data_IF_906546279928
#
_entry.id   IF_906546279928
#
_cell.length_a   1.000
_cell.length_b   1.000
_cell.length_c   1.000
_cell.angle_alpha   90.00
_cell.angle_beta   90.00
_cell.angle_gamma   90.00
#
_symmetry.space_group_name_H-M   'P 1'
#
loop_
_entity.id
_entity.type
_entity.pdbx_description
1 polymer ?
#
# COMPACT_ATOMS: atom_id res chain seq x y z
N UNK A 1 63.15 8.46 -25.64
CA UNK A 1 63.72 9.62 -25.55
C UNK A 1 62.47 10.11 -24.46
N UNK A 2 62.46 10.33 -23.04
CA UNK A 2 61.52 10.77 -22.31
C UNK A 2 61.00 12.28 -22.32
N UNK A 3 59.73 12.49 -21.77
CA UNK A 3 59.07 13.89 -22.30
C UNK A 3 59.94 14.76 -21.70
N UNK A 4 60.29 15.06 -20.93
CA UNK A 4 61.29 16.38 -20.74
C UNK A 4 62.48 16.37 -22.00
N UNK A 5 62.95 15.24 -21.91
CA UNK A 5 64.12 15.12 -23.00
C UNK A 5 63.85 15.89 -24.34
N UNK A 6 62.65 15.58 -24.88
CA UNK A 6 61.89 15.74 -25.94
C UNK A 6 61.61 17.09 -26.43
N UNK A 7 60.83 18.15 -24.99
CA UNK A 7 60.78 19.38 -24.62
C UNK A 7 62.19 20.09 -25.24
N UNK A 8 63.47 19.22 -24.32
CA UNK A 8 64.58 19.80 -24.11
C UNK A 8 65.17 20.30 -26.03
N UNK A 9 64.84 18.88 -26.41
CA UNK A 9 65.30 18.57 -28.13
C UNK A 9 64.63 19.83 -28.84
N UNK A 10 63.12 20.11 -28.49
CA UNK A 10 62.61 21.18 -29.25
C UNK A 10 62.76 22.52 -29.48
N UNK A 11 62.90 22.28 -27.57
CA UNK A 11 63.79 24.10 -27.20
C UNK A 11 65.11 24.25 -28.02
N UNK A 12 65.79 23.25 -28.17
CA UNK A 12 67.27 23.53 -28.42
C UNK A 12 66.95 23.82 -30.24
N UNK A 13 66.26 22.83 -30.58
CA UNK A 13 65.70 22.83 -32.13
C UNK A 13 65.37 24.50 -32.66
N UNK A 14 64.50 25.16 -31.44
CA UNK A 14 64.18 26.44 -31.92
C UNK A 14 65.36 27.59 -31.16
N UNK A 15 66.38 27.24 -30.59
CA UNK A 15 66.96 28.37 -30.36
C UNK A 15 68.41 28.18 -31.32
N UNK A 16 68.44 27.06 -31.71
CA UNK A 16 69.36 27.03 -32.75
C UNK A 16 69.46 26.88 -34.52
N UNK A 17 68.21 27.16 -34.49
CA UNK A 17 67.27 27.19 -35.84
C UNK A 17 67.66 28.59 -37.01
N UNK A 18 67.91 28.74 -37.83
CA UNK A 18 68.46 29.70 -38.89
C UNK A 18 67.41 30.93 -38.86
N UNK A 19 67.57 31.88 -38.86
CA UNK A 19 66.57 33.42 -38.86
C UNK A 19 66.30 33.36 -40.10
N UNK A 20 65.08 33.61 -40.80
CA UNK A 20 64.81 33.79 -42.61
C UNK A 20 65.77 35.30 -42.56
N UNK A 21 66.55 35.29 -43.40
CA UNK A 21 66.43 37.12 -43.99
C UNK A 21 65.51 37.67 -44.71
N UNK A 22 65.11 39.23 -44.23
CA UNK A 22 64.11 39.32 -44.74
C UNK A 22 62.59 39.52 -43.82
N UNK A 23 63.10 38.52 -43.10
CA UNK A 23 61.92 38.08 -42.62
C UNK A 23 62.28 38.13 -40.77
N UNK A 24 61.76 39.11 -40.15
CA UNK A 24 61.84 39.04 -38.95
C UNK A 24 60.83 38.01 -38.35
N UNK A 25 61.70 37.45 -37.33
CA UNK A 25 60.57 36.24 -36.45
C UNK A 25 60.55 35.35 -37.42
N UNK A 26 60.70 34.92 -38.72
CA UNK A 26 60.66 33.71 -39.30
C UNK A 26 62.17 33.03 -38.68
N UNK A 27 61.84 31.76 -38.56
CA UNK A 27 62.59 30.30 -38.38
C UNK A 27 62.65 29.48 -39.21
N UNK A 28 64.14 28.91 -39.88
CA UNK A 28 63.77 27.90 -40.75
C UNK A 28 64.10 26.71 -40.39
N UNK A 29 63.45 25.95 -40.08
CA UNK A 29 63.40 24.35 -39.37
C UNK A 29 63.20 23.32 -40.41
N UNK A 30 63.69 21.91 -40.21
CA UNK A 30 63.92 20.74 -40.95
C UNK A 30 62.47 20.39 -40.56
N UNK A 31 61.51 19.93 -41.37
CA UNK A 31 60.34 19.59 -41.17
C UNK A 31 60.44 17.98 -40.65
N UNK A 32 61.02 17.66 -41.41
CA UNK A 32 60.99 15.86 -40.97
C UNK A 32 61.47 15.68 -39.50
N UNK A 33 62.69 16.59 -39.28
CA UNK A 33 63.24 16.56 -37.55
C UNK A 33 62.14 17.14 -36.56
N UNK A 34 61.40 18.04 -37.10
CA UNK A 34 60.78 18.71 -36.44
C UNK A 34 58.88 17.49 -36.00
N UNK A 35 59.05 17.06 -37.14
CA UNK A 35 57.74 15.72 -36.94
C UNK A 35 58.39 15.22 -36.09
N UNK A 36 59.35 14.56 -36.28
CA UNK A 36 59.90 13.24 -35.35
C UNK A 36 59.62 14.09 -34.02
N UNK A 37 60.00 15.40 -34.00
CA UNK A 37 60.25 15.89 -32.17
C UNK A 37 58.60 15.72 -31.86
N UNK A 38 57.95 16.33 -32.58
CA UNK A 38 56.07 16.16 -32.34
C UNK A 38 55.61 15.03 -32.01
N UNK A 39 56.24 14.00 -33.04
CA UNK A 39 55.29 12.54 -32.36
C UNK A 39 56.30 12.39 -31.57
N UNK A 40 57.79 12.40 -30.94
CA UNK A 40 58.48 11.77 -30.00
C UNK A 40 57.62 12.36 -28.50
N UNK A 41 57.08 14.08 -28.43
CA UNK A 41 56.41 14.73 -27.56
C UNK A 41 55.29 14.07 -27.24
N UNK A 42 54.50 13.38 -28.13
CA UNK A 42 53.25 12.95 -28.29
C UNK A 42 53.21 11.73 -27.52
N UNK A 43 54.31 10.93 -28.02
CA UNK A 43 54.57 9.46 -27.53
C UNK A 43 54.92 8.88 -26.15
N UNK A 44 56.21 10.34 -25.79
CA UNK A 44 56.66 10.74 -24.70
C UNK A 44 55.71 11.08 -23.41
N UNK A 45 54.05 11.46 -23.68
CA UNK A 45 53.27 11.91 -22.38
C UNK A 45 53.38 11.20 -21.53
N UNK A 46 53.70 11.83 -20.05
CA UNK A 46 54.02 11.00 -18.88
C UNK A 46 53.09 9.73 -18.97
N UNK A 47 53.15 8.70 -18.26
CA UNK A 47 52.58 7.49 -18.22
C UNK A 47 51.34 7.97 -16.74
N UNK A 48 51.79 8.70 -15.88
CA UNK A 48 50.75 9.29 -15.18
C UNK A 48 49.62 10.08 -15.56
N UNK A 49 49.78 11.35 -16.61
CA UNK A 49 48.66 11.63 -17.30
C UNK A 49 47.78 11.01 -18.05
N UNK A 50 48.23 10.06 -18.60
CA UNK A 50 47.47 9.12 -19.22
C UNK A 50 46.36 8.33 -18.16
N UNK A 51 47.26 7.79 -17.20
CA UNK A 51 46.95 6.80 -16.47
C UNK A 51 45.18 7.61 -15.61
N UNK A 52 45.89 9.43 -15.33
CA UNK A 52 44.57 10.30 -15.12
C UNK A 52 43.48 10.53 -15.45
N UNK A 53 43.54 10.47 -16.96
CA UNK A 53 42.40 10.78 -18.02
C UNK A 53 41.87 9.78 -17.80
N UNK A 54 42.47 8.53 -17.96
CA UNK A 54 41.65 7.10 -18.16
C UNK A 54 40.88 6.57 -16.23
N UNK A 55 41.29 7.78 -15.47
CA UNK A 55 40.62 7.46 -14.14
C UNK A 55 39.75 8.50 -14.36
N UNK A 56 40.07 9.69 -14.88
CA UNK A 56 38.73 10.68 -15.29
C UNK A 56 37.74 10.22 -15.94
N UNK A 57 37.80 9.44 -16.96
CA UNK A 57 36.87 8.64 -17.69
C UNK A 57 36.33 7.79 -17.41
N UNK A 58 36.84 6.89 -16.26
CA UNK A 58 36.01 6.16 -15.31
C UNK A 58 35.41 6.24 -14.27
N UNK A 59 35.61 7.75 -13.87
CA UNK A 59 34.95 8.12 -12.86
C UNK A 59 33.41 9.12 -13.42
N UNK A 60 33.81 9.57 -14.16
CA UNK A 60 32.53 9.95 -15.24
C UNK A 60 31.49 8.88 -15.33
N UNK A 61 32.35 7.68 -15.72
CA UNK A 61 31.37 6.44 -16.56
C UNK A 61 30.25 5.86 -14.99
N UNK A 62 31.06 5.87 -14.02
CA UNK A 62 30.59 5.41 -12.69
C UNK A 62 29.66 6.57 -11.57
N UNK A 63 29.79 7.79 -12.46
CA UNK A 63 29.05 8.68 -12.01
C UNK A 63 27.60 8.71 -12.41
N UNK A 64 27.74 8.58 -14.05
CA UNK A 64 26.71 8.36 -14.49
C UNK A 64 25.62 6.93 -14.28
N UNK A 65 26.37 5.71 -14.17
CA UNK A 65 25.77 4.94 -13.74
C UNK A 65 25.41 4.66 -12.88
N UNK A 66 25.77 4.91 -11.44
CA UNK A 66 25.20 5.78 -10.28
C UNK A 66 24.25 6.55 -10.30
N UNK A 67 24.01 7.81 -11.49
CA UNK A 67 22.96 8.67 -11.50
C UNK A 67 21.62 7.87 -11.97
N UNK A 68 21.87 7.38 -12.80
CA UNK A 68 20.51 6.74 -13.36
C UNK A 68 20.47 5.70 -12.71
N UNK A 69 21.02 4.84 -11.80
CA UNK A 69 20.79 3.67 -10.91
C UNK A 69 20.12 4.35 -9.58
N UNK A 70 20.28 5.45 -9.11
CA UNK A 70 19.57 6.20 -8.06
C UNK A 70 18.36 6.71 -8.80
N UNK A 71 17.98 7.50 -10.17
CA UNK A 71 16.84 8.18 -10.65
C UNK A 71 16.03 6.68 -10.74
N UNK A 72 16.53 5.56 -11.05
CA UNK A 72 15.83 3.87 -11.30
C UNK A 72 14.66 3.75 -10.02
N UNK A 73 16.08 4.02 -8.70
CA UNK A 73 15.87 3.41 -7.71
C UNK A 73 14.08 4.41 -7.40
N UNK A 74 14.90 5.58 -7.33
CA UNK A 74 13.77 6.64 -6.80
C UNK A 74 12.33 6.56 -7.34
N UNK A 75 12.43 6.25 -8.95
CA UNK A 75 10.63 5.75 -9.66
C UNK A 75 10.63 4.82 -8.56
N UNK A 76 10.91 3.24 -9.00
CA UNK A 76 10.80 2.13 -8.60
C UNK A 76 10.15 2.40 -6.84
N UNK A 77 10.56 3.01 -6.15
CA UNK A 77 10.09 3.28 -4.75
C UNK A 77 8.85 4.19 -4.74
N UNK A 78 9.15 4.88 -5.36
CA UNK A 78 8.00 5.80 -5.56
C UNK A 78 6.45 5.04 -6.06
N UNK A 79 6.23 4.52 -7.41
CA UNK A 79 5.99 3.80 -7.68
C UNK A 79 4.94 2.52 -6.46
N UNK A 80 6.22 1.90 -5.91
CA UNK A 80 5.54 1.00 -5.09
C UNK A 80 4.89 1.45 -3.82
N UNK A 81 5.30 2.92 -3.32
CA UNK A 81 5.05 3.60 -2.39
C UNK A 81 3.30 3.74 -2.96
N UNK A 82 3.21 3.77 -3.94
CA UNK A 82 1.64 4.55 -4.70
C UNK A 82 0.56 3.55 -4.44
N UNK A 83 1.23 2.14 -5.26
CA UNK A 83 0.85 0.96 -4.78
C UNK A 83 0.54 0.66 -3.54
N UNK A 84 1.51 0.53 -2.70
CA UNK A 84 0.57 0.48 -1.32
C UNK A 84 -0.15 0.89 -0.41
N UNK A 85 -0.13 2.53 -0.91
CA UNK A 85 -1.12 3.35 -0.32
C UNK A 85 -2.35 2.88 -0.59
N UNK A 86 -2.46 2.80 -2.11
CA UNK A 86 -3.59 2.33 -3.16
C UNK A 86 -4.01 0.73 -1.88
N UNK A 87 -3.31 -0.13 -1.98
CA UNK A 87 -3.48 -1.71 -1.43
C UNK A 87 -4.23 -1.48 -0.54
N UNK A 88 -3.63 -0.39 0.80
CA UNK A 88 -3.81 -0.16 1.79
C UNK A 88 -5.56 0.81 2.23
N UNK A 89 -5.14 1.86 1.50
CA UNK A 89 -6.78 2.29 1.10
C UNK A 89 -7.82 1.32 1.13
N UNK A 90 -7.33 0.59 0.01
CA UNK A 90 -8.58 -0.25 -0.15
C UNK A 90 -9.13 -1.14 0.81
N UNK A 91 -8.17 -2.22 1.36
CA UNK A 91 -8.32 -3.07 2.77
C UNK A 91 -8.77 -2.29 3.84
N UNK A 92 -8.55 -0.85 3.94
CA UNK A 92 -9.27 -0.18 4.63
C UNK A 92 -10.42 0.17 4.75
N UNK A 93 -10.93 0.10 3.13
CA UNK A 93 -12.50 0.30 2.98
C UNK A 93 -13.42 -1.30 3.19
N UNK A 94 -12.60 -1.30 2.69
CA UNK A 94 -13.28 -3.28 2.77
C UNK A 94 -13.45 -4.10 4.51
N UNK A 95 -12.61 -3.60 5.67
CA UNK A 95 -12.86 -3.94 6.54
C UNK A 95 -13.72 -2.78 7.32
N UNK A 96 -13.86 -1.64 7.10
CA UNK A 96 -14.56 -0.74 7.62
C UNK A 96 -16.09 -0.87 7.05
N UNK A 97 -16.04 -1.02 5.68
CA UNK A 97 -17.55 -1.81 5.29
C UNK A 97 -17.95 -3.03 6.08
N UNK A 98 -16.81 -3.92 6.38
CA UNK A 98 -17.32 -5.30 6.98
C UNK A 98 -17.68 -4.76 8.61
N UNK A 99 -17.03 -4.06 9.19
CA UNK A 99 -17.42 -3.64 10.70
C UNK A 99 -19.12 -3.22 10.86
N UNK A 100 -19.02 -2.29 9.36
CA UNK A 100 -20.29 -1.88 9.36
C UNK A 100 -22.02 -2.29 9.28
N UNK A 101 -21.33 -3.36 8.27
CA UNK A 101 -22.21 -4.38 8.11
C UNK A 101 -22.27 -5.73 9.15
N UNK A 102 -21.58 -6.04 10.21
CA UNK A 102 -21.90 -6.35 10.94
C UNK A 102 -22.03 -5.95 12.02
N UNK A 103 -22.00 -4.82 12.42
CA UNK A 103 -23.01 -3.59 12.84
C UNK A 103 -24.48 -3.76 13.07
N UNK A 104 -24.43 -3.31 11.45
CA UNK A 104 -26.13 -3.47 11.42
C UNK A 104 -26.74 -4.91 11.63
N UNK A 105 -25.83 -6.08 11.14
CA UNK A 105 -26.34 -7.14 11.57
C UNK A 105 -26.94 -7.46 12.70
N UNK A 106 -26.08 -6.84 13.79
CA UNK A 106 -26.40 -7.28 15.28
C UNK A 106 -27.18 -6.47 16.10
N UNK A 107 -27.51 -4.87 15.08
CA UNK A 107 -28.21 -4.05 15.71
C UNK A 107 -29.54 -4.56 14.96
N UNK A 108 -29.84 -5.41 13.85
CA UNK A 108 -30.76 -5.82 13.21
C UNK A 108 -31.26 -7.03 14.26
N UNK A 109 -30.48 -8.24 14.53
CA UNK A 109 -30.14 -9.09 15.01
C UNK A 109 -31.06 -9.07 16.24
N UNK A 110 -30.67 -7.37 17.51
CA UNK A 110 -31.19 -7.10 18.58
C UNK A 110 -32.95 -7.07 18.52
N UNK A 111 -33.49 -6.04 17.34
CA UNK A 111 -34.81 -5.47 16.94
C UNK A 111 -35.55 -7.11 16.98
N UNK A 112 -34.95 -8.23 16.21
CA UNK A 112 -35.84 -8.96 15.83
C UNK A 112 -36.36 -9.98 17.14
N UNK A 113 -35.05 -9.90 18.00
CA UNK A 113 -35.03 -10.28 19.38
C UNK A 113 -35.94 -9.77 20.45
N UNK A 114 -35.91 -8.57 20.68
CA UNK A 114 -36.72 -7.80 21.23
C UNK A 114 -38.26 -8.07 20.86
N UNK A 115 -38.60 -7.72 19.18
CA UNK A 115 -40.06 -8.08 19.08
C UNK A 115 -40.30 -9.30 19.09
N UNK A 116 -39.53 -10.58 18.76
CA UNK A 116 -40.04 -11.76 19.24
C UNK A 116 -40.20 -11.96 20.96
N UNK A 117 -39.41 -10.97 21.61
CA UNK A 117 -39.93 -11.42 23.02
C UNK A 117 -40.93 -10.40 23.79
N UNK A 118 -41.43 -9.60 23.02
CA UNK A 118 -42.53 -8.77 23.11
C UNK A 118 -43.91 -9.58 22.87
N UNK A 119 -44.16 -9.94 21.23
CA UNK A 119 -44.55 -10.94 20.93
C UNK A 119 -45.14 -12.53 21.55
N UNK A 120 -43.75 -12.78 22.39
CA UNK A 120 -43.78 -14.24 22.85
C UNK A 120 -44.71 -13.93 24.57
N UNK A 121 -44.23 -12.63 25.00
CA UNK A 121 -45.09 -12.41 26.14
C UNK A 121 -46.56 -11.92 25.93
N UNK A 122 -47.06 -11.22 24.67
CA UNK A 122 -48.41 -11.01 24.55
C UNK A 122 -49.20 -12.27 23.91
N UNK A 123 -48.27 -13.53 23.68
CA UNK A 123 -49.05 -14.66 23.70
C UNK A 123 -49.40 -15.41 24.82
N UNK A 124 -48.15 -15.29 25.91
CA UNK A 124 -48.67 -15.97 27.40
C UNK A 124 -49.74 -15.32 28.06
N UNK A 125 -49.51 -13.78 27.78
CA UNK A 125 -50.38 -13.26 28.63
C UNK A 125 -51.98 -13.48 27.84
N UNK A 126 -52.12 -13.87 26.76
CA UNK A 126 -53.45 -13.85 25.82
C UNK A 126 -53.84 -15.39 26.23
N UNK A 127 -53.02 -16.62 26.47
CA UNK A 127 -53.36 -17.60 26.50
C UNK A 127 -53.59 -17.67 28.35
N UNK A 128 -52.73 -16.55 29.08
CA UNK A 128 -53.43 -16.85 30.36
C UNK A 128 -54.87 -16.35 31.11
N UNK A 129 -55.26 -15.33 30.31
CA UNK A 129 -56.64 -14.90 30.02
C UNK A 129 -57.83 -15.55 29.23
N UNK A 130 -57.36 -16.51 28.34
CA UNK A 130 -58.13 -18.08 27.94
C UNK A 130 -58.04 -18.79 28.72
N UNK A 131 -57.11 -19.08 29.83
CA UNK A 131 -57.12 -20.43 30.81
C UNK A 131 -58.10 -19.34 32.13
N UNK A 132 -58.42 -18.47 32.46
CA UNK A 132 -58.80 -17.96 33.49
C UNK A 132 -60.60 -17.79 32.57
N UNK A 133 -60.84 -17.03 31.69
CA UNK A 133 -61.74 -17.44 31.27
C UNK A 133 -62.86 -18.40 31.01
N UNK A 134 -61.95 -19.60 30.91
CA UNK A 134 -62.35 -21.06 30.46
C UNK A 134 -62.40 -21.70 31.94
N UNK A 135 -61.73 -21.59 32.87
CA UNK A 135 -61.90 -22.19 34.32
C UNK A 135 -62.97 -21.25 34.63
N UNK A 136 -63.33 -19.99 34.82
CA UNK A 136 -64.56 -19.20 35.33
C UNK A 136 -65.93 -20.37 34.91
N UNK A 137 -66.06 -20.30 33.36
CA UNK A 137 -66.89 -20.65 32.48
C UNK A 137 -67.05 -22.40 32.95
N UNK A 138 -66.22 -22.79 33.16
CA UNK A 138 -65.88 -24.46 33.70
C UNK A 138 -67.10 -24.42 34.91
N UNK A 139 -66.48 -23.80 35.84
CA UNK A 139 -66.95 -23.73 37.57
C UNK A 139 -68.79 -22.86 37.34
N UNK A 140 -68.79 -22.19 36.48
CA UNK A 140 -70.06 -21.60 36.10
C UNK A 140 -71.25 -22.67 35.92
N UNK A 141 -70.77 -23.41 34.73
CA UNK A 141 -71.20 -24.15 34.88
C UNK A 141 -71.83 -25.55 35.54
N UNK A 142 -70.51 -25.75 35.98
CA UNK A 142 -70.82 -27.08 37.22
C UNK A 142 -71.56 -26.48 38.64
N UNK A 143 -71.28 -25.38 38.71
CA UNK A 143 -72.52 -25.13 39.66
C UNK A 143 -73.44 -24.82 39.42
N UNK A 144 -73.98 -24.59 38.08
CA UNK A 144 -75.50 -24.57 37.61
C UNK A 144 -75.83 -26.34 37.40
N UNK A 145 -75.07 -27.03 36.94
CA UNK A 145 -75.32 -28.35 37.01
C UNK A 145 -75.52 -28.42 38.23
N UNK A 146 -74.98 -28.72 39.19
CA UNK A 146 -75.00 -29.18 40.77
C UNK A 146 -76.30 -28.96 41.42
N UNK A 147 -76.85 -27.32 41.34
CA UNK A 147 -78.00 -26.67 41.40
C UNK A 147 -79.05 -27.29 41.17
N UNK A 148 -79.04 -27.45 39.87
CA UNK A 148 -80.22 -28.66 38.87
C UNK A 148 -80.32 -29.71 39.28
N UNK A 149 -79.22 -30.52 39.66
CA UNK A 149 -79.56 -31.94 39.98
C UNK A 149 -80.16 -32.02 41.49
N UNK A 150 -79.37 -30.99 42.27
CA UNK A 150 -79.75 -30.77 43.72
C UNK A 150 -81.45 -30.95 44.04
N UNK A 151 -81.70 -29.83 42.74
CA UNK A 151 -83.36 -29.26 42.71
C UNK A 151 -84.18 -30.57 42.06
N UNK A 152 -83.78 -31.38 40.88
CA UNK A 152 -84.03 -32.22 40.60
C UNK A 152 -84.12 -33.52 41.69
N UNK A 153 -83.20 -33.64 42.51
CA UNK A 153 -83.08 -34.64 43.59
C UNK A 153 -84.60 -34.47 44.77
N UNK A 154 -84.83 -33.12 45.24
CA UNK A 154 -85.89 -32.38 45.97
C UNK A 154 -86.96 -32.66 45.33
N UNK A 155 -87.39 -32.61 44.39
CA UNK A 155 -88.53 -32.75 43.53
C UNK A 155 -88.70 -34.51 43.83
N UNK A 156 -88.21 -35.00 43.16
CA UNK A 156 -87.95 -36.79 42.95
C UNK A 156 -88.13 -36.91 44.50
N UNK A 157 -87.80 -36.76 45.38
CA UNK A 157 -88.09 -36.98 46.61
C UNK A 157 -89.24 -36.29 47.18
N UNK A 158 -89.56 -35.68 47.36
CA UNK A 158 -91.11 -34.93 47.28
C UNK A 158 -92.36 -35.21 46.66
N UNK A 159 -92.41 -35.81 45.54
CA UNK A 159 -92.84 -37.00 45.08
C UNK A 159 -92.89 -38.15 45.44
N UNK A 160 -92.06 -38.43 45.77
CA UNK A 160 -92.37 -40.36 46.73
C UNK A 160 -92.72 -40.10 47.94
N UNK A 161 -92.95 -38.76 48.58
CA UNK A 161 -93.69 -38.92 49.84
C UNK A 161 -95.27 -38.53 50.01
N UNK A 162 -95.92 -38.22 49.15
CA UNK A 162 -97.02 -38.64 48.07
C UNK A 162 -97.72 -40.13 47.95
#
# INVERSE_FOLDING_TARGET
MDFEQAIQELQTLYNTSNRVPGFRKKVMVDGDRFAELIAAVKGSLPADVQEAEEILKQKDSILNQAYLEAQRVKTTVEEQVTEQIEAAKQEHLSKVGESEIVRSAEARGQEIRDEAMVEAQEIVQDAQRRAIRMQNESESTATSRREGADQYAREVMFGMEE
#
